data_IF_657394908747
#
_entry.id   IF_657394908747
#
_cell.length_a   1.000
_cell.length_b   1.000
_cell.length_c   1.000
_cell.angle_alpha   90.00
_cell.angle_beta   90.00
_cell.angle_gamma   90.00
#
_symmetry.space_group_name_H-M   'P 1'
#
loop_
_entity.id
_entity.type
_entity.pdbx_description
1 polymer ?
#
# COMPACT_ATOMS: atom_id res chain seq x y z
N UNK A 1 -10.71 -52.97 -56.03
CA UNK A 1 -9.71 -51.95 -55.50
C UNK A 1 -10.55 -50.32 -55.20
N UNK A 2 -10.13 -49.73 -54.38
CA UNK A 2 -10.57 -48.57 -54.28
C UNK A 2 -11.25 -47.92 -53.34
N UNK A 3 -10.95 -47.34 -52.10
CA UNK A 3 -10.93 -46.13 -51.74
C UNK A 3 -12.93 -45.49 -51.38
N UNK A 4 -13.00 -45.47 -50.13
CA UNK A 4 -12.13 -44.52 -48.99
C UNK A 4 -12.75 -44.06 -47.75
N UNK A 5 -11.79 -44.14 -46.62
CA UNK A 5 -12.25 -43.24 -45.41
C UNK A 5 -12.60 -41.88 -45.62
N UNK A 6 -13.83 -41.70 -44.56
CA UNK A 6 -13.50 -40.13 -44.22
C UNK A 6 -14.54 -40.39 -42.75
N UNK A 7 -13.82 -39.99 -41.57
CA UNK A 7 -13.45 -40.20 -40.56
C UNK A 7 -13.34 -38.07 -40.59
N UNK A 8 -14.18 -37.28 -40.06
CA UNK A 8 -13.67 -36.06 -39.42
C UNK A 8 -14.11 -35.68 -37.92
N UNK A 9 -13.16 -35.97 -37.58
CA UNK A 9 -13.08 -35.60 -36.18
C UNK A 9 -12.76 -33.99 -36.26
N UNK A 10 -13.70 -33.08 -35.69
CA UNK A 10 -13.27 -31.98 -34.73
C UNK A 10 -13.61 -31.58 -33.10
N UNK A 11 -12.29 -31.48 -32.46
CA UNK A 11 -12.42 -31.39 -31.29
C UNK A 11 -11.29 -30.66 -30.46
N UNK A 12 -10.91 -29.22 -31.17
CA UNK A 12 -9.76 -28.34 -30.58
C UNK A 12 -10.51 -27.38 -30.37
N UNK A 13 -11.38 -26.80 -29.53
CA UNK A 13 -11.35 -25.62 -29.35
C UNK A 13 -11.50 -25.00 -27.70
N UNK A 14 -11.22 -26.10 -27.05
CA UNK A 14 -11.19 -25.70 -25.47
C UNK A 14 -10.09 -24.99 -24.65
N UNK A 15 -8.95 -25.14 -25.29
CA UNK A 15 -7.82 -24.46 -24.85
C UNK A 15 -7.48 -22.75 -24.99
N UNK A 16 -8.53 -22.54 -25.49
CA UNK A 16 -8.16 -20.70 -25.68
C UNK A 16 -9.08 -20.31 -24.52
N UNK A 17 -9.94 -21.01 -24.02
CA UNK A 17 -10.97 -20.11 -22.93
C UNK A 17 -10.82 -19.91 -21.84
N UNK A 18 -9.87 -20.69 -21.45
CA UNK A 18 -8.79 -20.78 -19.82
C UNK A 18 -7.82 -20.04 -19.52
N UNK A 19 -6.99 -19.55 -20.69
CA UNK A 19 -6.34 -18.71 -20.96
C UNK A 19 -7.06 -17.37 -20.78
N UNK A 20 -8.07 -17.20 -21.54
CA UNK A 20 -8.80 -16.03 -21.09
C UNK A 20 -9.17 -15.49 -20.14
N UNK A 21 -9.66 -16.52 -19.56
CA UNK A 21 -10.14 -16.34 -18.36
C UNK A 21 -9.09 -16.07 -16.88
N UNK A 22 -7.49 -16.73 -17.25
CA UNK A 22 -6.71 -16.13 -16.29
C UNK A 22 -6.20 -14.89 -16.60
N UNK A 23 -6.35 -14.19 -17.81
CA UNK A 23 -6.02 -12.93 -18.21
C UNK A 23 -7.04 -12.07 -17.36
N UNK A 24 -7.84 -12.43 -17.72
CA UNK A 24 -9.49 -11.58 -17.27
C UNK A 24 -9.08 -11.29 -15.63
N UNK A 25 -8.77 -12.46 -14.99
CA UNK A 25 -8.41 -12.60 -13.26
C UNK A 25 -6.91 -11.99 -12.84
N UNK A 26 -6.00 -12.05 -13.76
CA UNK A 26 -5.03 -11.14 -13.84
C UNK A 26 -5.20 -9.81 -14.19
N UNK A 27 -5.52 -9.17 -14.91
CA UNK A 27 -5.85 -7.61 -15.29
C UNK A 27 -6.83 -7.86 -14.36
N UNK A 28 -7.87 -7.86 -13.83
CA UNK A 28 -8.64 -7.77 -12.95
C UNK A 28 -8.11 -7.41 -11.72
N UNK A 29 -6.96 -8.29 -11.10
CA UNK A 29 -6.48 -8.41 -9.93
C UNK A 29 -6.01 -7.23 -9.80
N UNK A 30 -5.36 -6.79 -10.97
CA UNK A 30 -4.05 -5.66 -11.43
C UNK A 30 -5.08 -4.08 -11.45
N UNK A 31 -5.91 -4.30 -12.07
CA UNK A 31 -6.37 -2.93 -12.13
C UNK A 31 -7.22 -2.57 -10.63
N UNK A 32 -8.02 -3.46 -10.24
CA UNK A 32 -8.38 -3.87 -9.01
C UNK A 32 -7.19 -2.96 -7.61
N UNK A 33 -5.63 -3.19 -7.84
CA UNK A 33 -4.78 -2.69 -7.01
C UNK A 33 -4.12 -1.24 -7.61
N UNK A 34 -4.05 -1.15 -8.83
CA UNK A 34 -3.77 0.28 -9.48
C UNK A 34 -4.74 1.15 -9.38
N UNK A 35 -6.12 0.98 -9.57
CA UNK A 35 -7.21 1.74 -9.90
C UNK A 35 -7.64 2.70 -8.47
N UNK A 36 -7.54 1.78 -7.76
CA UNK A 36 -7.81 2.82 -6.19
C UNK A 36 -6.65 3.22 -5.75
N UNK A 37 -5.27 3.30 -6.04
CA UNK A 37 -4.18 4.44 -5.67
C UNK A 37 -3.75 5.31 -6.32
N UNK A 38 -4.75 5.41 -7.68
CA UNK A 38 -4.36 6.46 -8.79
C UNK A 38 -5.84 7.42 -8.56
N UNK A 39 -7.06 6.67 -7.93
CA UNK A 39 -7.96 7.68 -7.34
C UNK A 39 -7.23 8.58 -6.13
N UNK A 40 -6.45 7.85 -5.24
CA UNK A 40 -6.05 8.73 -4.10
C UNK A 40 -4.96 9.74 -4.62
N UNK A 41 -4.80 9.61 -5.77
CA UNK A 41 -3.73 11.00 -6.06
C UNK A 41 -4.75 12.28 -6.18
N UNK A 42 -6.26 12.36 -6.31
CA UNK A 42 -6.94 13.53 -6.29
C UNK A 42 -8.37 13.36 -5.65
N UNK A 43 -8.75 12.17 -5.15
CA UNK A 43 -9.54 12.46 -3.73
C UNK A 43 -8.55 12.11 -2.75
N UNK A 44 -8.88 12.81 -1.72
CA UNK A 44 -8.29 12.91 -0.39
C UNK A 44 -8.79 11.18 0.19
N UNK A 45 -8.33 10.46 0.29
CA UNK A 45 -9.07 9.13 1.54
C UNK A 45 -9.75 9.21 2.67
N UNK A 46 -10.72 8.84 2.51
CA UNK A 46 -11.99 9.29 3.89
C UNK A 46 -11.71 8.38 5.14
N UNK A 47 -10.44 7.13 4.84
CA UNK A 47 -10.25 6.69 5.88
C UNK A 47 -8.64 6.14 5.87
N UNK A 48 -8.01 5.65 7.13
CA UNK A 48 -6.94 5.17 6.91
C UNK A 48 -6.77 4.02 7.80
N UNK A 49 -5.85 2.80 7.28
CA UNK A 49 -5.68 1.47 8.35
C UNK A 49 -5.59 2.09 10.07
N UNK A 50 -4.94 3.07 10.14
CA UNK A 50 -4.78 4.29 11.62
C UNK A 50 -6.02 3.95 12.31
N UNK A 51 -6.64 4.63 11.45
CA UNK A 51 -7.80 5.49 12.02
C UNK A 51 -9.06 4.31 12.03
N UNK A 52 -9.06 2.97 11.20
CA UNK A 52 -9.60 2.15 11.53
C UNK A 52 -9.57 1.52 12.56
N UNK A 53 -8.49 1.21 13.30
CA UNK A 53 -7.66 0.48 13.92
C UNK A 53 -8.00 1.24 15.61
N UNK A 54 -7.58 2.88 15.70
CA UNK A 54 -8.25 3.33 16.54
C UNK A 54 -9.74 3.25 16.78
N UNK A 55 -10.62 3.27 15.62
CA UNK A 55 -11.89 3.10 15.96
C UNK A 55 -12.53 1.66 16.48
N UNK A 56 -11.81 0.93 16.21
CA UNK A 56 -12.06 -0.50 16.85
C UNK A 56 -11.38 -0.17 18.12
N UNK A 57 -10.31 -0.06 18.71
CA UNK A 57 -9.48 -0.04 19.95
C UNK A 57 -10.55 0.53 20.98
N UNK A 58 -10.96 1.72 20.51
CA UNK A 58 -11.93 2.79 20.94
C UNK A 58 -13.70 2.02 21.48
N UNK A 59 -13.97 1.29 20.38
CA UNK A 59 -15.12 0.24 20.47
C UNK A 59 -14.84 -0.86 21.30
N UNK A 60 -13.95 -1.72 21.34
CA UNK A 60 -13.10 -2.92 21.95
C UNK A 60 -13.36 -2.26 23.44
N UNK A 61 -12.90 -1.19 23.76
CA UNK A 61 -12.68 -0.56 24.91
C UNK A 61 -14.16 0.17 25.91
N UNK A 62 -15.19 -0.26 25.30
CA UNK A 62 -16.40 0.44 25.29
C UNK A 62 -16.62 1.74 25.34
N UNK A 63 -15.76 2.38 24.31
CA UNK A 63 -16.01 4.06 24.12
C UNK A 63 -16.86 4.73 23.01
N UNK A 64 -18.15 4.62 23.61
CA UNK A 64 -18.88 4.78 22.24
C UNK A 64 -19.04 6.22 21.88
N UNK A 65 -18.38 7.14 22.41
CA UNK A 65 -18.25 8.60 21.94
C UNK A 65 -17.03 9.33 21.28
N UNK A 66 -15.95 8.25 21.37
CA UNK A 66 -14.77 8.59 20.41
C UNK A 66 -15.74 8.41 19.43
N UNK A 67 -14.47 9.82 18.54
CA UNK A 67 -14.87 10.55 17.61
C UNK A 67 -13.46 10.82 16.93
N UNK A 68 -13.28 10.30 15.69
CA UNK A 68 -12.21 10.97 14.93
C UNK A 68 -12.15 12.28 14.37
N UNK A 69 -11.28 13.42 14.55
CA UNK A 69 -11.28 14.87 14.03
C UNK A 69 -10.08 15.08 13.02
N UNK A 70 -10.60 14.08 11.84
CA UNK A 70 -9.83 14.96 10.14
C UNK A 70 -10.21 15.48 9.40
N UNK A 71 -9.76 16.32 8.93
CA UNK A 71 -9.74 17.69 7.89
C UNK A 71 -8.36 17.72 7.23
N UNK A 72 -9.02 16.95 6.17
CA UNK A 72 -8.01 17.57 4.81
C UNK A 72 -7.56 18.98 4.23
N UNK A 73 -6.44 19.37 4.35
CA UNK A 73 -6.31 20.89 5.01
C UNK A 73 -4.87 21.00 3.36
N UNK A 74 -4.83 22.27 2.53
CA UNK A 74 -4.07 22.29 1.48
C UNK A 74 -2.51 22.46 2.22
N UNK A 75 -1.36 22.20 2.38
CA UNK A 75 -0.08 22.97 2.92
C UNK A 75 -0.04 24.21 3.14
N UNK A 76 -0.46 24.65 1.49
CA UNK A 76 -0.36 26.16 1.54
C UNK A 76 -1.21 26.93 3.38
N UNK A 77 -2.17 26.40 3.76
CA UNK A 77 -2.78 26.92 4.53
C UNK A 77 -2.10 26.21 6.53
N UNK A 78 -0.81 25.39 6.05
CA UNK A 78 -0.44 24.83 7.30
C UNK A 78 0.81 26.03 7.42
N UNK A 79 1.09 26.07 8.38
CA UNK A 79 2.42 26.94 8.59
C UNK A 79 3.59 25.99 8.01
N UNK A 80 3.97 26.61 7.49
CA UNK A 80 5.45 26.07 7.30
C UNK A 80 6.30 25.27 8.11
N UNK A 81 6.15 26.20 9.44
CA UNK A 81 7.30 25.53 10.26
C UNK A 81 6.73 24.27 11.10
N UNK A 82 5.35 24.16 10.87
CA UNK A 82 4.71 22.74 11.50
C UNK A 82 5.44 21.18 10.90
N UNK A 83 5.02 22.03 9.03
CA UNK A 83 5.78 20.72 8.17
C UNK A 83 7.59 20.60 8.18
N UNK A 84 8.11 21.26 8.95
CA UNK A 84 9.68 21.73 9.37
C UNK A 84 9.87 20.66 10.74
N UNK A 85 9.03 20.83 11.52
CA UNK A 85 9.06 20.46 13.06
C UNK A 85 8.58 19.07 13.22
N UNK A 86 7.26 18.53 11.96
CA UNK A 86 7.25 17.26 11.69
C UNK A 86 8.38 16.14 10.90
N UNK A 87 9.15 16.62 9.71
CA UNK A 87 10.37 16.28 9.32
C UNK A 87 11.58 16.00 10.32
N UNK A 88 11.43 17.24 11.03
CA UNK A 88 12.88 16.95 12.18
C UNK A 88 12.96 16.33 12.97
N UNK A 89 11.33 15.81 13.71
CA UNK A 89 11.44 14.71 14.85
C UNK A 89 11.28 13.48 14.22
N UNK A 90 10.50 12.86 13.39
CA UNK A 90 9.79 11.96 12.89
C UNK A 90 10.95 11.48 11.71
N UNK A 91 11.44 11.99 10.76
CA UNK A 91 12.92 12.00 9.64
C UNK A 91 13.34 12.85 8.94
N UNK A 92 14.47 13.61 9.92
CA UNK A 92 15.14 13.93 9.56
C UNK A 92 16.56 13.97 8.35
N UNK A 93 16.08 13.07 7.98
CA UNK A 93 17.00 12.84 6.61
C UNK A 93 15.88 12.31 5.18
N UNK A 94 14.81 13.00 5.27
CA UNK A 94 13.61 13.16 4.21
C UNK A 94 14.00 13.77 3.02
N UNK A 95 14.73 14.71 2.65
CA UNK A 95 15.12 15.61 1.46
C UNK A 95 16.41 14.56 0.67
N UNK A 96 16.82 13.69 1.45
CA UNK A 96 17.94 12.86 1.25
C UNK A 96 17.91 11.62 0.63
N UNK A 97 16.77 11.17 1.03
CA UNK A 97 16.13 9.88 0.50
C UNK A 97 15.13 9.82 -0.13
N UNK A 98 15.00 8.69 -1.17
CA UNK A 98 13.62 8.10 -2.13
C UNK A 98 12.65 7.47 -1.26
N UNK A 99 12.95 7.54 0.19
CA UNK A 99 11.29 6.74 0.77
C UNK A 99 12.01 5.89 1.74
N UNK A 100 13.65 5.12 1.74
CA UNK A 100 14.05 4.14 2.66
C UNK A 100 15.25 4.94 3.30
N UNK A 101 15.58 4.94 4.65
CA UNK A 101 17.29 5.93 5.20
C UNK A 101 17.62 4.35 5.01
N UNK A 102 18.72 3.68 4.41
CA UNK A 102 19.26 2.79 4.14
C UNK A 102 20.46 2.65 5.31
N UNK A 103 21.08 3.56 5.46
CA UNK A 103 22.04 4.39 6.58
C UNK A 103 21.14 3.63 8.30
N UNK A 104 19.94 4.33 8.68
CA UNK A 104 19.40 3.99 9.68
C UNK A 104 19.28 2.55 10.14
N UNK A 105 18.69 2.36 8.29
CA UNK A 105 18.21 0.65 8.75
C UNK A 105 19.33 -0.16 8.97
N UNK A 106 20.48 -0.15 8.39
CA UNK A 106 21.90 -0.66 8.69
C UNK A 106 22.08 -0.38 10.24
N UNK A 107 22.20 1.27 11.03
CA UNK A 107 22.61 1.12 12.13
C UNK A 107 21.52 0.53 13.20
N UNK A 108 20.53 0.39 12.75
CA UNK A 108 19.14 -0.15 13.83
C UNK A 108 19.81 -1.58 13.83
N UNK A 109 19.99 -2.06 12.73
CA UNK A 109 20.32 -3.42 12.70
C UNK A 109 21.50 -3.60 13.97
N UNK A 110 22.50 -3.06 12.99
CA UNK A 110 24.08 -3.39 13.97
C UNK A 110 23.55 -3.21 15.67
N UNK A 111 23.10 -2.08 15.53
CA UNK A 111 22.99 -1.82 17.49
C UNK A 111 22.18 -2.71 17.81
N UNK A 112 21.20 -3.68 17.43
CA UNK A 112 20.66 -4.71 18.09
C UNK A 112 21.27 -5.65 17.73
N UNK A 113 22.35 -5.88 17.08
CA UNK A 113 23.27 -7.13 17.07
C UNK A 113 24.45 -7.05 18.20
N UNK A 114 24.59 -5.77 18.77
CA UNK A 114 25.55 -5.88 19.62
C UNK A 114 24.74 -5.57 20.90
N UNK A 115 23.45 -6.37 21.28
CA UNK A 115 22.89 -6.20 22.34
C UNK A 115 21.76 -4.95 22.91
N UNK A 116 21.75 -3.87 22.12
CA UNK A 116 21.48 -2.35 22.27
C UNK A 116 19.66 -2.72 21.45
N UNK A 117 18.85 -1.65 22.21
CA UNK A 117 17.90 -1.96 21.92
C UNK A 117 17.13 -1.20 20.29
N UNK A 118 16.51 -2.40 19.26
CA UNK A 118 16.14 -1.76 18.04
C UNK A 118 15.39 -0.28 18.24
N UNK A 119 15.80 0.30 17.32
CA UNK A 119 15.67 1.82 17.10
C UNK A 119 14.63 1.71 16.02
N UNK A 120 13.60 2.72 15.62
CA UNK A 120 12.83 2.83 14.80
C UNK A 120 13.23 3.21 13.42
N UNK A 121 13.44 3.05 12.17
CA UNK A 121 14.11 3.43 11.41
C UNK A 121 13.38 3.84 9.99
N UNK A 122 11.58 3.94 10.50
CA UNK A 122 11.26 4.15 9.02
C UNK A 122 11.14 5.38 9.23
N UNK A 123 10.44 5.79 7.91
CA UNK A 123 11.03 6.97 6.99
C UNK A 123 9.53 7.16 7.07
N UNK A 124 9.05 8.72 6.80
CA UNK A 124 8.21 8.84 6.78
C UNK A 124 6.66 8.67 5.30
N UNK A 125 7.53 7.94 3.98
CA UNK A 125 7.38 7.59 3.10
C UNK A 125 6.68 6.08 3.48
N UNK A 126 7.13 5.22 4.28
CA UNK A 126 6.91 4.30 4.83
C UNK A 126 5.61 4.40 5.75
N UNK A 127 6.07 5.09 6.72
CA UNK A 127 4.85 5.00 7.28
C UNK A 127 3.56 5.88 6.88
N UNK A 128 3.38 6.23 5.71
CA UNK A 128 2.49 6.63 5.00
C UNK A 128 2.24 5.65 3.73
N UNK A 129 2.92 4.91 3.34
CA UNK A 129 2.44 3.85 2.28
C UNK A 129 1.97 2.87 2.41
#
# INVERSE_FOLDING_TARGET
MSRRKQRSRTSHRRGFRWRRWLLVLFLSGFLGTVLPVLLLRFVDPPTTAFMLARQWEARSAGDADFRLAQRWQPLTHISPQLGLAVVASEDQKFPQHHGFDVDAIEDAIETRKDGGRLRGASTLTQQLA
#
